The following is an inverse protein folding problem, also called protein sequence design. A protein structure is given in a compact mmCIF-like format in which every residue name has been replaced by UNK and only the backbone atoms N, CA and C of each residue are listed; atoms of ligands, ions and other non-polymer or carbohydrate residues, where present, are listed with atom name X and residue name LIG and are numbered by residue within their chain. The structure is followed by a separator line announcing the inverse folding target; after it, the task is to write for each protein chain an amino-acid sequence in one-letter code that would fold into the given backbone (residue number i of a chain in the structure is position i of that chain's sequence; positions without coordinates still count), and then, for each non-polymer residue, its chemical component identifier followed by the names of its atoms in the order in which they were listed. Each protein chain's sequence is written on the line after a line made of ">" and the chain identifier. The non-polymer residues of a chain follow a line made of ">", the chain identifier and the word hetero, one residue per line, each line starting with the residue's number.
data_IF_111550779092
#
_entry.id   IF_111550779092
#
_cell.length_a   1.000
_cell.length_b   1.000
_cell.length_c   1.000
_cell.angle_alpha   90.00
_cell.angle_beta   90.00
_cell.angle_gamma   90.00
#
_symmetry.space_group_name_H-M   'P 1'
#
loop_
_entity.id
_entity.type
_entity.pdbx_description
1 polymer ?
#
# COMPACT_ATOMS: atom_id res chain seq x y z
N UNK A 1 1.99 -7.20 29.53
CA UNK A 1 2.30 -7.27 27.85
C UNK A 1 1.12 -7.38 26.89
N UNK A 2 1.38 -6.00 26.57
CA UNK A 2 0.43 -5.21 25.37
C UNK A 2 -0.37 -6.44 24.65
N UNK A 3 -1.65 -6.71 24.62
CA UNK A 3 -2.29 -7.53 23.46
C UNK A 3 -2.02 -6.84 21.96
N UNK A 4 -0.97 -7.39 21.28
CA UNK A 4 -1.22 -7.35 19.45
C UNK A 4 -2.12 -8.26 18.72
N UNK A 5 -3.19 -7.82 18.31
CA UNK A 5 -4.00 -8.52 17.49
C UNK A 5 -4.30 -8.23 16.13
N UNK A 6 -4.37 -9.43 15.23
CA UNK A 6 -4.76 -8.79 13.77
C UNK A 6 -5.95 -9.25 13.39
N UNK A 7 -6.77 -8.12 12.74
CA UNK A 7 -7.78 -8.90 11.83
C UNK A 7 -8.26 -7.92 10.88
N UNK A 8 -8.87 -8.79 9.58
CA UNK A 8 -9.63 -7.76 8.80
C UNK A 8 -10.04 -6.81 9.35
N UNK A 9 -10.25 -5.67 8.01
CA UNK A 9 -10.77 -4.40 8.29
C UNK A 9 -11.95 -4.23 8.16
N UNK A 10 -12.71 -3.64 8.62
CA UNK A 10 -14.54 -3.29 8.31
C UNK A 10 -14.52 -2.06 7.63
N UNK A 11 -15.54 -1.75 6.62
CA UNK A 11 -15.75 -0.37 6.73
C UNK A 11 -15.69 0.83 7.71
N UNK A 12 -15.67 0.50 8.82
CA UNK A 12 -15.91 1.44 10.07
C UNK A 12 -14.49 1.76 10.23
N UNK A 13 -13.51 1.22 9.20
CA UNK A 13 -11.67 1.18 9.82
C UNK A 13 -12.00 2.39 8.19
N UNK A 14 -12.15 2.80 7.31
CA UNK A 14 -12.24 3.53 6.22
C UNK A 14 -11.57 4.91 6.17
N UNK A 15 -11.70 5.36 7.44
CA UNK A 15 -10.99 7.07 7.54
C UNK A 15 -9.31 6.42 7.79
N UNK A 16 -9.18 5.71 8.87
CA UNK A 16 -7.77 4.52 9.01
C UNK A 16 -6.95 4.64 7.58
N UNK A 17 -7.79 3.44 6.64
CA UNK A 17 -7.19 2.96 5.45
C UNK A 17 -6.66 4.17 4.51
N UNK A 18 -7.88 5.09 4.49
CA UNK A 18 -7.67 6.18 3.14
C UNK A 18 -6.06 6.97 4.31
N UNK A 19 -6.30 7.15 5.51
CA UNK A 19 -5.01 7.94 5.79
C UNK A 19 -3.37 7.01 6.05
N UNK A 20 -3.78 5.66 5.89
CA UNK A 20 -2.56 4.47 5.78
C UNK A 20 -2.22 4.14 4.54
N UNK A 21 -3.22 4.40 3.49
CA UNK A 21 -2.89 4.52 2.06
C UNK A 21 -2.31 5.35 1.79
N UNK A 22 -2.39 6.80 1.89
CA UNK A 22 -1.81 7.83 1.62
C UNK A 22 -0.61 8.06 2.21
N UNK A 23 -0.34 7.63 3.49
CA UNK A 23 1.02 7.89 4.16
C UNK A 23 1.81 6.84 3.26
N UNK A 24 1.73 5.29 3.55
CA UNK A 24 2.38 4.59 2.41
C UNK A 24 2.94 5.02 1.29
N UNK A 25 1.65 5.90 0.08
CA UNK A 25 2.33 6.30 -0.99
C UNK A 25 3.50 7.06 -1.33
N UNK A 26 3.75 7.63 0.02
CA UNK A 26 5.13 8.75 -0.46
C UNK A 26 4.85 9.74 -0.91
N UNK A 27 3.96 10.26 -1.29
CA UNK A 27 3.73 11.30 -1.91
C UNK A 27 2.96 11.02 -3.38
N UNK A 28 2.43 10.02 -3.79
CA UNK A 28 1.87 9.64 -4.85
C UNK A 28 0.47 10.11 -4.57
N UNK A 29 0.14 9.31 -3.62
CA UNK A 29 -1.94 10.01 -3.60
C UNK A 29 -1.77 11.34 -3.81
N UNK A 30 -1.22 11.95 -3.18
CA UNK A 30 -1.52 13.51 -2.88
C UNK A 30 -1.07 14.27 -4.55
N UNK A 31 0.13 13.36 -5.54
CA UNK A 31 0.17 14.04 -7.21
C UNK A 31 -0.94 12.97 -7.65
N UNK A 32 -2.00 12.36 -7.45
CA UNK A 32 -3.04 11.82 -8.29
C UNK A 32 -3.91 12.57 -8.17
N UNK A 33 -4.53 12.94 -6.74
CA UNK A 33 -5.77 12.85 -6.23
C UNK A 33 -5.94 14.42 -5.30
N UNK A 34 -4.81 15.13 -5.33
CA UNK A 34 -5.07 16.83 -4.74
C UNK A 34 -6.12 17.58 -6.15
N UNK A 35 -6.83 18.30 -5.28
CA UNK A 35 -7.97 18.91 -6.39
C UNK A 35 -8.67 18.69 -6.93
N UNK A 36 -8.71 16.87 -6.58
CA UNK A 36 -9.60 16.37 -7.94
C UNK A 36 -10.97 16.76 -7.05
N UNK A 37 -11.14 16.86 -6.31
CA UNK A 37 -12.62 16.77 -5.78
C UNK A 37 -12.40 18.00 -4.68
N UNK A 38 -13.41 19.26 -4.67
CA UNK A 38 -12.76 21.06 -4.37
C UNK A 38 -12.94 20.74 -2.61
N UNK A 39 -12.50 21.20 -2.09
CA UNK A 39 -12.04 20.97 -0.55
C UNK A 39 -12.17 19.01 0.38
N UNK A 40 -12.28 18.10 -0.65
CA UNK A 40 -11.82 16.97 -0.14
C UNK A 40 -10.53 16.74 -0.45
N UNK A 41 -9.86 16.04 0.95
CA UNK A 41 -8.56 15.75 0.72
C UNK A 41 -8.54 14.39 0.12
N UNK A 42 -7.05 13.83 -0.66
CA UNK A 42 -6.62 12.85 -0.90
C UNK A 42 -6.93 11.32 0.06
N UNK A 43 -6.85 12.04 1.44
CA UNK A 43 -7.51 10.68 2.12
C UNK A 43 -8.41 10.11 2.63
N UNK A 44 -9.43 11.28 1.94
CA UNK A 44 -11.05 11.32 2.54
C UNK A 44 -11.52 10.39 0.98
N UNK A 45 -10.84 10.94 -0.03
CA UNK A 45 -11.10 10.20 -1.52
C UNK A 45 -10.91 8.57 -0.99
N UNK A 46 -9.81 8.28 -0.47
CA UNK A 46 -9.05 6.94 -0.59
C UNK A 46 -9.96 6.09 0.78
N UNK A 47 -10.29 7.18 1.83
CA UNK A 47 -11.39 6.34 2.75
C UNK A 47 -12.84 6.36 1.88
N UNK A 48 -13.05 7.05 1.11
CA UNK A 48 -14.60 6.72 0.20
C UNK A 48 -14.32 4.96 -0.30
N UNK A 49 -12.93 5.15 -1.25
CA UNK A 49 -12.55 4.01 -2.03
C UNK A 49 -12.54 2.56 -1.40
N UNK A 50 -12.03 2.82 0.22
CA UNK A 50 -11.54 1.61 1.02
C UNK A 50 -13.34 1.26 1.92
N UNK A 51 -14.09 2.22 1.92
CA UNK A 51 -15.34 2.07 2.34
C UNK A 51 -16.43 0.95 1.64
N UNK A 52 -15.80 1.14 0.43
CA UNK A 52 -16.94 0.19 -0.51
C UNK A 52 -16.28 -1.49 -0.20
N UNK A 53 -17.24 -2.14 -0.99
CA UNK A 53 -16.89 -3.51 -0.82
C UNK A 53 -16.66 -3.72 -2.01
N UNK A 54 -16.02 -3.60 -2.65
CA UNK A 54 -15.22 -3.47 -3.94
C UNK A 54 -14.29 -2.68 -4.77
N UNK A 55 -13.44 -3.20 -5.30
CA UNK A 55 -12.27 -2.37 -5.60
C UNK A 55 -10.71 -3.17 -5.40
N UNK A 56 -9.93 -2.58 -5.51
CA UNK A 56 -8.79 -2.81 -5.36
C UNK A 56 -8.75 -2.51 -4.02
N UNK A 57 -8.91 -1.00 -3.20
CA UNK A 57 -8.70 -0.46 -2.08
C UNK A 57 -9.25 -0.78 -1.02
N UNK A 58 -10.82 -1.02 -1.53
CA UNK A 58 -11.62 -2.06 -0.73
C UNK A 58 -11.28 -2.13 1.29
N UNK A 59 -11.96 -2.22 1.50
CA UNK A 59 -11.44 -2.50 3.28
C UNK A 59 -11.16 -4.17 3.24
N UNK A 60 -11.72 -5.00 2.41
CA UNK A 60 -11.79 -6.60 2.08
C UNK A 60 -10.30 -6.60 2.07
N UNK A 61 -9.72 -6.07 1.65
CA UNK A 61 -8.56 -6.34 0.73
C UNK A 61 -7.43 -5.87 2.66
N UNK A 62 -7.92 -5.29 3.09
CA UNK A 62 -7.16 -4.75 4.24
C UNK A 62 -7.07 -5.58 5.78
N UNK A 63 -5.79 -5.63 6.12
CA UNK A 63 -5.60 -6.17 7.46
C UNK A 63 -5.44 -5.20 8.29
N UNK A 64 -5.91 -4.96 9.51
CA UNK A 64 -5.72 -4.15 10.73
C UNK A 64 -4.49 -5.07 11.95
N UNK A 65 -3.80 -4.38 12.27
CA UNK A 65 -3.19 -4.72 13.20
C UNK A 65 -3.56 -3.76 14.49
N UNK A 66 -3.90 -4.13 15.54
CA UNK A 66 -4.38 -3.56 17.10
C UNK A 66 -3.05 -3.89 18.08
N UNK A 67 -2.75 -2.76 18.53
CA UNK A 67 -1.92 -2.75 19.72
C UNK A 67 -2.48 -2.16 21.27
N UNK A 68 -2.02 -2.06 22.19
CA UNK A 68 -2.66 -1.20 23.49
C UNK A 68 -4.48 -0.86 23.23
N UNK A 69 -4.95 -1.86 22.61
CA UNK A 69 -6.36 -1.44 22.50
C UNK A 69 -7.13 -0.47 21.37
N UNK A 70 -6.05 0.40 20.44
CA UNK A 70 -6.14 0.58 19.21
C UNK A 70 -5.42 -0.20 18.09
N UNK A 71 -6.11 0.56 16.86
CA UNK A 71 -5.92 0.18 15.64
C UNK A 71 -4.28 0.97 15.71
N UNK A 72 -3.18 0.35 15.41
CA UNK A 72 -2.00 1.02 15.25
C UNK A 72 -1.08 0.95 13.74
N UNK A 73 -2.02 0.24 13.29
CA UNK A 73 -1.47 0.30 11.57
C UNK A 73 -2.56 -0.66 10.71
N UNK A 74 -1.88 -0.19 9.70
CA UNK A 74 -2.80 -1.60 8.70
C UNK A 74 -2.40 -2.19 7.28
N UNK A 75 -2.24 -3.01 6.47
CA UNK A 75 -1.98 -3.72 5.13
C UNK A 75 -2.88 -3.66 3.97
N UNK A 76 -2.61 -3.40 2.97
CA UNK A 76 -3.99 -3.54 2.32
C UNK A 76 -2.68 -4.30 1.18
N UNK A 77 -3.91 -5.49 0.61
CA UNK A 77 -2.66 -6.90 -0.40
C UNK A 77 -4.04 -7.11 -1.43
N UNK A 78 -3.65 -7.77 -2.76
CA UNK A 78 -4.75 -7.80 -3.44
C UNK A 78 -4.05 -8.75 -4.49
N UNK A 79 -4.91 -9.39 -5.47
CA UNK A 79 -4.01 -9.93 -6.52
C UNK A 79 -3.47 -9.21 -7.74
N UNK A 80 -2.25 -8.62 -7.92
CA UNK A 80 -1.80 -7.96 -8.94
C UNK A 80 -2.64 -7.28 -10.26
N UNK A 81 -3.56 -8.41 -10.65
CA UNK A 81 -4.30 -7.72 -11.82
C UNK A 81 -5.24 -6.84 -11.29
N UNK A 82 -5.62 -6.70 -10.55
CA UNK A 82 -6.47 -5.29 -9.67
C UNK A 82 -6.00 -3.85 -9.55
N UNK A 83 -4.50 -4.17 -9.33
CA UNK A 83 -3.97 -2.67 -9.57
C UNK A 83 -3.76 -2.13 -10.75
N UNK A 84 -4.40 -0.49 -10.41
CA UNK A 84 -4.81 0.27 -11.36
C UNK A 84 -6.06 0.03 -12.34
N UNK A 85 -7.05 -1.00 -11.98
CA UNK A 85 -8.45 -1.13 -12.87
C UNK A 85 -9.14 -0.18 -12.45
N UNK A 86 -9.08 1.12 -10.92
CA UNK A 86 -10.10 1.91 -10.96
C UNK A 86 -9.61 3.13 -10.94
N UNK A 87 -8.37 3.20 -11.57
CA UNK A 87 -7.53 4.36 -11.65
C UNK A 87 -8.28 5.36 -12.43
N UNK A 88 -8.69 4.82 -13.52
CA UNK A 88 -8.90 5.89 -15.10
C UNK A 88 -10.21 6.62 -14.74
N UNK A 89 -11.25 6.62 -13.59
CA UNK A 89 -12.18 7.13 -13.58
C UNK A 89 -12.09 8.54 -13.06
N UNK A 90 -11.20 8.68 -12.15
CA UNK A 90 -10.99 9.63 -10.71
C UNK A 90 -9.96 10.68 -11.09
N UNK A 91 -8.78 9.75 -11.53
CA UNK A 91 -7.64 10.68 -11.80
C UNK A 91 -7.60 11.21 -12.86
N UNK A 92 -7.26 12.45 -13.10
CA UNK A 92 -6.85 13.20 -14.78
C UNK A 92 -6.01 12.57 -15.54
N UNK A 93 -6.42 12.75 -16.57
CA UNK A 93 -5.62 11.79 -17.82
C UNK A 93 -3.90 12.54 -17.48
N UNK A 94 -3.87 13.37 -17.21
CA UNK A 94 -2.48 13.88 -17.14
C UNK A 94 -1.38 13.38 -16.23
N UNK A 95 -2.37 12.98 -15.27
CA UNK A 95 -1.59 12.45 -14.00
C UNK A 95 -0.89 11.04 -13.91
N UNK A 96 -1.93 10.28 -14.89
CA UNK A 96 -1.74 8.90 -14.99
C UNK A 96 -0.27 7.90 -15.61
N UNK A 97 0.37 9.43 -15.94
CA UNK A 97 1.81 9.32 -16.51
C UNK A 97 2.64 8.78 -15.01
N UNK A 98 2.07 9.14 -14.01
CA UNK A 98 2.83 8.90 -12.57
C UNK A 98 2.51 7.10 -12.46
N UNK A 99 1.39 7.21 -12.74
CA UNK A 99 1.39 5.22 -12.61
C UNK A 99 2.00 4.45 -13.56
N UNK A 100 1.99 5.06 -14.48
CA UNK A 100 2.55 4.07 -16.06
C UNK A 100 3.96 3.10 -15.58
N UNK A 101 4.70 4.03 -14.65
CA UNK A 101 6.38 2.98 -14.40
C UNK A 101 5.51 1.80 -13.14
N UNK A 102 5.12 2.19 -12.06
CA UNK A 102 4.75 1.19 -11.26
C UNK A 102 3.80 0.08 -12.20
N UNK A 103 2.79 0.68 -13.03
CA UNK A 103 2.13 -0.65 -14.32
C UNK A 103 3.00 -1.61 -15.17
N UNK A 104 4.26 -1.36 -15.18
CA UNK A 104 5.31 -1.88 -16.06
C UNK A 104 6.01 -2.45 -15.17
N UNK A 105 6.15 -2.22 -13.91
CA UNK A 105 7.03 -3.22 -12.98
C UNK A 105 6.20 -4.30 -12.51
N UNK A 106 4.25 -4.39 -12.92
CA UNK A 106 3.95 -4.93 -12.04
C UNK A 106 4.23 -6.29 -12.16
N UNK A 107 4.75 -7.09 -10.81
CA UNK A 107 4.60 -8.58 -10.88
C UNK A 107 3.35 -9.40 -10.94
N UNK A 108 2.77 -9.65 -12.49
CA UNK A 108 1.26 -10.12 -12.63
C UNK A 108 1.75 -11.66 -12.04
N UNK A 109 0.42 -12.23 -11.36
CA UNK A 109 0.26 -13.48 -11.19
C UNK A 109 0.92 -13.67 -9.82
N UNK A 110 0.86 -12.22 -8.84
CA UNK A 110 1.36 -12.05 -7.38
C UNK A 110 0.45 -11.53 -6.61
N UNK A 111 0.20 -12.12 -5.64
CA UNK A 111 -0.18 -11.43 -4.60
C UNK A 111 0.81 -10.15 -4.39
N UNK A 112 0.01 -8.98 -4.33
CA UNK A 112 0.47 -7.39 -4.14
C UNK A 112 0.46 -6.85 -3.14
N UNK A 113 1.05 -6.57 -2.53
CA UNK A 113 1.44 -5.43 -1.12
C UNK A 113 1.39 -4.29 -1.67
N UNK A 114 -0.13 -3.78 -1.80
CA UNK A 114 -0.45 -2.62 -2.22
C UNK A 114 -0.33 -0.97 -1.28
N UNK A 115 -0.17 -1.24 0.01
CA UNK A 115 -0.11 -0.43 1.07
C UNK A 115 0.29 -1.32 2.51
N UNK A 116 0.99 -0.46 2.91
CA UNK A 116 1.70 -0.63 4.16
C UNK A 116 2.30 0.62 5.34
N UNK A 117 1.69 0.97 6.16
CA UNK A 117 1.65 1.75 7.02
C UNK A 117 1.34 1.74 8.35
N UNK A 118 2.21 2.30 9.46
CA UNK A 118 1.76 2.51 11.14
C UNK A 118 1.67 3.88 11.78
N UNK A 119 1.22 3.92 12.42
CA UNK A 119 0.75 5.40 13.35
C UNK A 119 1.94 5.46 13.97
N UNK A 120 2.22 6.88 13.71
CA UNK A 120 3.85 6.98 14.20
C UNK A 120 4.03 6.71 15.58
N UNK A 121 2.72 6.57 16.65
CA UNK A 121 3.00 6.26 18.26
C UNK A 121 3.15 4.59 18.30
N UNK A 122 3.32 3.70 17.06
CA UNK A 122 3.38 2.32 16.92
C UNK A 122 4.96 2.08 16.14
N UNK A 123 5.26 3.49 15.89
CA UNK A 123 6.74 2.53 14.66
C UNK A 123 7.83 2.41 16.05
N UNK A 124 8.54 1.36 14.94
CA UNK A 124 9.57 0.85 15.81
C UNK A 124 9.49 -0.73 16.83
N UNK A 125 8.06 -1.15 17.05
CA UNK A 125 7.85 -1.33 18.09
C UNK A 125 7.23 -2.84 16.87
N UNK A 126 7.86 -3.35 15.75
CA UNK A 126 7.94 -4.42 15.01
C UNK A 126 6.85 -4.91 14.52
N UNK A 127 5.73 -4.32 14.57
CA UNK A 127 4.17 -4.36 14.17
C UNK A 127 4.56 -4.93 12.47
N UNK A 128 4.77 -4.24 11.92
CA UNK A 128 4.65 -4.29 10.11
C UNK A 128 5.08 -5.43 9.93
N UNK A 129 5.96 -5.93 10.56
CA UNK A 129 6.42 -7.62 10.41
C UNK A 129 5.81 -8.45 10.57
N UNK A 130 4.42 -8.37 11.67
CA UNK A 130 3.63 -9.39 11.56
C UNK A 130 2.69 -9.39 10.82
N UNK A 131 2.38 -7.83 10.32
CA UNK A 131 1.36 -8.33 9.19
C UNK A 131 1.51 -8.22 7.71
N UNK A 132 3.32 -8.13 7.41
CA UNK A 132 3.53 -8.64 6.56
C UNK A 132 3.73 -10.27 6.64
N UNK A 133 3.82 -10.86 7.51
CA UNK A 133 3.47 -12.50 7.91
C UNK A 133 2.19 -12.92 7.66
N UNK A 134 1.06 -12.16 7.76
CA UNK A 134 -0.20 -12.62 8.20
C UNK A 134 -0.45 -12.60 6.43
N UNK A 135 0.05 -11.63 5.53
CA UNK A 135 0.02 -11.24 4.43
C UNK A 135 0.70 -12.33 3.55
N UNK A 136 2.17 -13.01 4.06
CA UNK A 136 2.93 -13.80 3.24
C UNK A 136 1.82 -14.98 3.57
N UNK A 137 0.96 -15.58 4.70
CA UNK A 137 -0.07 -16.30 5.04
C UNK A 137 -1.47 -16.48 3.65
N UNK A 138 -2.12 -15.43 3.56
CA UNK A 138 -2.88 -15.04 2.86
C UNK A 138 -2.87 -15.82 1.41
N UNK A 139 -1.32 -14.76 1.14
CA UNK A 139 -1.04 -15.15 -0.32
C UNK A 139 -1.06 -16.97 -1.00
N UNK A 140 -0.41 -17.68 0.25
CA UNK A 140 -0.37 -19.45 0.25
C UNK A 140 -1.69 -19.85 0.31
N UNK A 141 -2.64 -19.35 0.90
CA UNK A 141 -3.86 -19.56 1.04
C UNK A 141 -4.76 -19.66 -0.39
N UNK A 142 -4.40 -18.82 -0.77
CA UNK A 142 -5.10 -18.18 -2.32
C UNK A 142 -4.47 -18.74 -2.87
N UNK A 143 -3.20 -19.13 -2.81
CA UNK A 143 -2.25 -19.83 -4.42
C UNK A 143 -1.38 -19.63 -4.72
N UNK A 144 -1.30 -17.81 -4.20
CA UNK A 144 0.24 -17.34 -4.92
C UNK A 144 1.37 -17.35 -4.90
N UNK A 145 1.95 -18.06 -6.22
CA UNK A 145 3.67 -18.97 -5.62
C UNK A 145 4.81 -17.45 -5.23
N UNK A 146 4.08 -16.42 -5.47
CA UNK A 146 5.05 -14.90 -5.03
C UNK A 146 4.04 -13.95 -4.11
N UNK A 147 4.72 -13.14 -3.74
CA UNK A 147 4.52 -11.93 -2.71
C UNK A 147 5.25 -10.65 -3.77
N UNK A 148 4.48 -9.56 -4.20
CA UNK A 148 5.37 -8.78 -4.59
C UNK A 148 4.88 -7.18 -4.17
N UNK A 149 5.62 -6.06 -4.36
CA UNK A 149 5.27 -4.82 -3.74
C UNK A 149 6.45 -3.59 -4.92
N UNK A 150 5.87 -2.42 -4.55
CA UNK A 150 6.31 -1.60 -4.96
C UNK A 150 7.41 -0.36 -3.95
N UNK A 151 8.67 -0.10 -3.79
CA UNK A 151 8.91 0.83 -2.70
C UNK A 151 9.77 1.75 -3.53
N UNK A 152 10.05 3.23 -3.05
CA UNK A 152 10.84 4.47 -3.29
C UNK A 152 12.35 4.01 -2.94
N UNK A 153 13.39 3.73 -3.94
CA UNK A 153 14.12 3.35 -3.44
C UNK A 153 15.13 4.19 -2.53
N UNK A 154 14.66 5.39 -1.87
CA UNK A 154 15.45 6.20 -0.75
C UNK A 154 14.13 6.53 0.39
N UNK A 155 13.09 5.34 0.83
CA UNK A 155 12.91 4.81 1.24
C UNK A 155 13.15 4.33 1.88
N UNK A 156 14.38 4.16 3.07
CA UNK A 156 15.35 3.42 3.45
C UNK A 156 14.73 2.57 4.23
N UNK A 157 13.97 2.86 5.19
CA UNK A 157 13.16 2.30 6.12
C UNK A 157 12.68 1.18 5.74
N UNK A 158 11.40 1.71 4.92
CA UNK A 158 10.82 0.09 4.44
C UNK A 158 11.35 -0.63 3.16
N UNK A 159 12.38 0.03 2.34
CA UNK A 159 13.23 -1.05 1.70
C UNK A 159 13.98 -1.81 2.75
N UNK A 160 14.76 -1.46 3.63
CA UNK A 160 15.12 -2.52 4.69
C UNK A 160 14.77 -3.23 5.30
N UNK A 161 13.05 -3.26 5.70
CA UNK A 161 12.50 -4.03 6.77
C UNK A 161 11.94 -5.15 5.04
N UNK A 162 11.63 -4.79 4.13
CA UNK A 162 11.45 -5.82 3.26
C UNK A 162 12.70 -6.75 2.88
N UNK A 163 13.60 -6.08 2.49
CA UNK A 163 15.01 -7.01 1.88
C UNK A 163 15.33 -8.09 3.39
N UNK A 164 15.14 -7.58 4.62
CA UNK A 164 15.27 -8.51 5.84
C UNK A 164 14.25 -10.14 5.48
N UNK A 165 13.31 -9.48 5.19
CA UNK A 165 11.94 -10.26 4.82
C UNK A 165 12.21 -11.23 3.58
N UNK A 166 13.45 -11.27 2.84
CA UNK A 166 13.72 -11.70 1.66
C UNK A 166 12.90 -11.28 0.29
N UNK A 167 12.24 -10.26 0.58
CA UNK A 167 12.34 -9.71 -1.03
C UNK A 167 13.85 -9.42 -1.42
N UNK A 168 13.55 -9.21 -2.97
CA UNK A 168 14.73 -9.13 -4.00
C UNK A 168 14.19 -8.33 -5.33
N UNK A 169 15.00 -7.49 -5.68
CA UNK A 169 14.75 -6.35 -6.54
C UNK A 169 14.47 -7.14 -7.77
N UNK A 170 13.49 -6.57 -8.65
CA UNK A 170 13.11 -7.57 -10.01
C UNK A 170 13.25 -6.26 -11.13
N UNK A 171 13.53 -5.43 -10.55
CA UNK A 171 13.02 -4.10 -11.86
C UNK A 171 13.42 -2.76 -10.80
N UNK A 172 13.30 -1.81 -11.47
CA UNK A 172 13.82 -0.19 -11.26
C UNK A 172 12.50 0.80 -12.44
N UNK A 173 12.47 1.53 -11.95
CA UNK A 173 11.35 2.53 -13.24
C UNK A 173 11.92 4.09 -12.66
N UNK A 174 11.71 5.16 -13.01
CA UNK A 174 11.68 6.29 -12.90
C UNK A 174 10.05 6.73 -12.81
N UNK A 175 9.55 7.75 -11.70
CA UNK A 175 8.49 8.21 -12.18
C UNK A 175 8.97 9.93 -12.27
N UNK A 176 8.14 10.12 -12.99
CA UNK A 176 7.95 11.79 -13.21
C UNK A 176 8.10 12.53 -11.61
N UNK A 177 9.76 13.81 -12.18
CA UNK A 177 9.68 14.20 -11.08
C UNK A 177 8.37 15.64 -10.29
N UNK A 178 8.16 15.02 -9.13
CA UNK A 178 6.89 16.04 -8.77
C UNK A 178 7.41 16.75 -7.08
N UNK A 179 7.19 18.08 -6.58
CA UNK A 179 7.45 18.15 -5.40
C UNK A 179 7.12 17.40 -4.10
N UNK A 180 5.47 16.87 -4.71
CA UNK A 180 4.84 16.33 -3.38
C UNK A 180 5.70 14.52 -3.22
N UNK A 181 6.25 14.17 -4.19
CA UNK A 181 7.10 13.01 -3.89
C UNK A 181 8.27 13.02 -2.86
N UNK A 182 8.19 12.42 -1.81
CA UNK A 182 8.86 12.94 -0.49
C UNK A 182 10.14 11.70 -0.72
N UNK A 183 10.43 10.57 -1.19
CA UNK A 183 11.15 9.88 -1.49
C UNK A 183 11.70 9.85 -3.05
N UNK A 184 12.07 10.55 -3.94
CA UNK A 184 12.62 11.40 -5.32
C UNK A 184 11.76 10.36 -6.08
N UNK A 185 12.73 10.17 -6.99
CA UNK A 185 11.49 10.20 -8.52
C UNK A 185 11.95 8.20 -9.13
N UNK A 186 12.86 7.60 -8.35
CA UNK A 186 13.08 5.78 -8.59
C UNK A 186 12.29 5.18 -7.99
N UNK A 187 11.50 4.35 -8.19
CA UNK A 187 10.60 3.11 -7.69
C UNK A 187 11.28 1.47 -8.35
N UNK A 188 10.82 1.05 -7.11
CA UNK A 188 11.69 -0.64 -7.11
C UNK A 188 10.51 -1.33 -7.33
N UNK A 189 10.56 -2.31 -8.10
CA UNK A 189 9.60 -3.64 -8.09
C UNK A 189 10.46 -4.51 -7.41
N UNK A 190 9.96 -5.33 -6.09
CA UNK A 190 10.35 -6.13 -5.22
C UNK A 190 9.29 -7.86 -5.40
N UNK A 191 10.30 -9.01 -4.96
CA UNK A 191 9.41 -9.93 -5.00
C UNK A 191 9.81 -10.87 -4.14
N UNK A 192 9.20 -11.59 -3.72
CA UNK A 192 9.43 -13.12 -2.65
C UNK A 192 8.93 -13.82 -3.44
N UNK A 193 9.28 -15.52 -2.96
CA UNK A 193 8.61 -16.28 -2.81
C UNK A 193 7.26 -16.26 -1.68
N UNK A 194 6.06 -16.82 -1.69
CA UNK A 194 5.12 -16.48 -0.89
C UNK A 194 5.08 -17.39 0.54
#
# INVERSE_FOLDING_TARGET
>A
MSAVALRPARPDDAALLGEMLVAAGGGMFEVLLEDVMPGVTPAQIMAEAARQPEGGFSYRHATVIEADGAAAGALAAFPAEQFGSEASELIPAERLVYLAPMQQLLDRGSWYIAALAMRPDYRGRHLAGRLLRASFAQAREQGFPRVSLHVWARNLTALGLYLRLGFVETGSAQVPEHPLLRHGKVMLALSRPA
#
